data_IF_035460901627
#
_entry.id   IF_035460901627
#
_cell.length_a   1.000
_cell.length_b   1.000
_cell.length_c   1.000
_cell.angle_alpha   90.00
_cell.angle_beta   90.00
_cell.angle_gamma   90.00
#
_symmetry.space_group_name_H-M   'P 1'
#
loop_
_entity.id
_entity.type
_entity.pdbx_description
1 polymer ?
#
# COMPACT_ATOMS: atom_id res chain seq x y z
N UNK A 1 18.68 -14.36 16.05
CA UNK A 1 17.78 -13.41 15.31
C UNK A 1 16.58 -13.71 14.84
N UNK A 2 15.63 -12.66 16.09
CA UNK A 2 14.13 -13.64 16.62
C UNK A 2 13.49 -12.89 15.02
N UNK A 3 12.85 -13.93 14.30
CA UNK A 3 11.84 -13.66 13.89
C UNK A 3 10.80 -13.19 14.37
N UNK A 4 10.39 -12.74 14.37
CA UNK A 4 8.98 -12.05 15.03
C UNK A 4 8.39 -12.38 13.99
N UNK A 5 7.39 -13.23 13.70
CA UNK A 5 6.40 -13.17 13.18
C UNK A 5 5.26 -12.75 14.27
N UNK A 6 4.59 -11.35 13.95
CA UNK A 6 3.53 -10.99 14.44
C UNK A 6 2.17 -12.09 14.38
N UNK A 7 2.23 -12.76 15.40
CA UNK A 7 0.87 -14.05 15.38
C UNK A 7 -0.34 -12.95 15.59
N UNK A 8 -1.17 -13.04 14.77
CA UNK A 8 -1.97 -12.33 15.06
C UNK A 8 -2.92 -13.12 16.18
N UNK A 9 -3.75 -12.85 17.24
CA UNK A 9 -4.40 -13.62 18.50
C UNK A 9 -5.21 -14.62 17.80
N UNK A 10 -5.37 -16.10 18.52
CA UNK A 10 -5.93 -17.24 17.98
C UNK A 10 -7.28 -16.84 17.50
N UNK A 11 -7.86 -16.12 18.02
CA UNK A 11 -9.30 -15.58 18.46
C UNK A 11 -9.55 -14.99 16.97
N UNK A 12 -8.65 -14.30 16.18
CA UNK A 12 -8.84 -14.13 14.95
C UNK A 12 -9.13 -14.78 13.62
N UNK A 13 -8.98 -16.67 14.25
CA UNK A 13 -8.70 -17.29 13.23
C UNK A 13 -10.50 -18.20 13.59
N UNK A 14 -11.68 -17.34 13.02
CA UNK A 14 -13.26 -17.86 13.16
C UNK A 14 -13.13 -19.13 11.60
N UNK A 15 -12.93 -20.33 12.03
CA UNK A 15 -13.05 -21.12 10.91
C UNK A 15 -14.81 -21.12 10.20
N UNK A 16 -14.75 -21.05 8.94
CA UNK A 16 -15.99 -20.92 8.22
C UNK A 16 -16.45 -22.25 8.40
N UNK A 17 -15.97 -23.27 8.24
CA UNK A 17 -16.85 -24.53 8.47
C UNK A 17 -15.74 -25.42 9.30
N UNK A 18 -15.70 -26.11 10.31
CA UNK A 18 -15.33 -26.99 10.62
C UNK A 18 -15.94 -28.47 11.17
N UNK A 19 -15.42 -29.39 9.94
CA UNK A 19 -15.94 -30.97 9.90
C UNK A 19 -15.11 -31.54 10.64
N UNK A 20 -15.69 -32.69 11.43
CA UNK A 20 -15.30 -34.04 12.00
C UNK A 20 -15.25 -34.98 10.90
N UNK A 21 -13.93 -35.23 10.40
CA UNK A 21 -14.29 -36.18 9.54
C UNK A 21 -13.06 -37.40 9.87
N UNK A 22 -14.05 -38.79 10.24
CA UNK A 22 -13.43 -39.85 11.62
C UNK A 22 -12.76 -39.16 12.70
N UNK A 23 -11.17 -39.10 12.70
CA UNK A 23 -10.43 -39.01 14.16
C UNK A 23 -9.67 -37.93 13.52
N UNK A 24 -10.17 -37.11 12.46
CA UNK A 24 -9.35 -36.10 11.84
C UNK A 24 -10.14 -34.50 12.25
N UNK A 25 -9.75 -33.35 12.35
CA UNK A 25 -10.97 -32.00 12.34
C UNK A 25 -10.14 -31.27 11.39
N UNK A 26 -11.09 -30.74 10.35
CA UNK A 26 -10.44 -30.01 8.80
C UNK A 26 -11.15 -28.67 9.44
N UNK A 27 -10.31 -27.93 9.26
CA UNK A 27 -10.49 -26.68 9.75
C UNK A 27 -10.52 -25.41 8.35
N UNK A 28 -11.62 -24.99 7.80
CA UNK A 28 -11.95 -24.20 6.84
C UNK A 28 -11.55 -22.70 7.17
N UNK A 29 -10.37 -22.03 6.68
CA UNK A 29 -10.38 -20.85 7.14
C UNK A 29 -10.06 -19.83 5.97
N UNK A 30 -11.11 -19.21 5.67
CA UNK A 30 -11.37 -17.88 4.75
C UNK A 30 -9.81 -16.97 4.45
N UNK A 31 -9.15 -17.08 3.88
CA UNK A 31 -7.63 -16.01 4.13
C UNK A 31 -7.16 -15.56 2.63
N UNK A 32 -6.75 -14.81 2.40
CA UNK A 32 -6.23 -13.92 1.08
C UNK A 32 -4.85 -13.81 1.19
N UNK A 33 -3.80 -14.12 0.59
CA UNK A 33 -2.21 -14.05 0.60
C UNK A 33 -2.34 -12.66 -0.18
N UNK A 34 -1.43 -11.73 0.12
CA UNK A 34 -0.65 -10.57 -0.56
C UNK A 34 0.64 -10.35 -0.72
N UNK A 35 0.87 -10.52 -1.49
CA UNK A 35 2.74 -9.95 -1.44
C UNK A 35 2.93 -8.43 -1.93
N UNK A 36 4.18 -8.07 -0.66
CA UNK A 36 4.41 -7.00 -0.88
C UNK A 36 6.06 -6.55 -0.54
N UNK A 37 6.58 -6.01 -1.25
CA UNK A 37 8.10 -5.81 -1.38
C UNK A 37 8.69 -7.50 -1.33
N UNK A 38 8.47 -8.41 -1.53
CA UNK A 38 9.20 -9.45 -1.34
C UNK A 38 8.27 -10.50 0.07
N UNK A 39 7.75 -9.50 0.83
CA UNK A 39 6.77 -10.34 2.07
C UNK A 39 5.39 -10.68 1.54
N UNK A 40 5.37 -12.03 2.31
CA UNK A 40 3.59 -12.96 1.84
C UNK A 40 3.02 -11.84 2.98
N UNK A 41 2.14 -11.03 3.22
CA UNK A 41 0.84 -10.87 4.21
C UNK A 41 0.08 -11.72 3.97
N UNK A 42 -1.05 -11.96 5.07
CA UNK A 42 -1.96 -12.55 5.46
C UNK A 42 -3.18 -11.41 5.57
N UNK A 43 -3.63 -11.70 4.85
CA UNK A 43 -5.40 -10.52 4.97
C UNK A 43 -6.38 -11.24 5.11
N UNK A 44 -6.97 -11.12 6.55
CA UNK A 44 -8.32 -12.01 6.93
C UNK A 44 -9.31 -10.90 6.26
N UNK A 45 -10.28 -11.79 5.76
CA UNK A 45 -11.57 -11.11 4.94
C UNK A 45 -12.25 -10.20 6.31
N UNK A 46 -13.06 -9.13 5.70
CA UNK A 46 -13.64 -8.27 6.17
C UNK A 46 -14.45 -8.42 7.23
N UNK A 47 -15.29 -9.93 7.17
CA UNK A 47 -16.53 -10.09 7.91
C UNK A 47 -15.51 -11.31 9.05
N UNK A 48 -14.51 -11.41 9.52
CA UNK A 48 -13.67 -11.76 10.68
C UNK A 48 -14.26 -10.84 11.96
N UNK A 49 -14.46 -11.17 12.84
CA UNK A 49 -14.68 -10.95 14.09
C UNK A 49 -14.07 -10.62 15.08
N UNK A 50 -12.59 -9.40 14.32
CA UNK A 50 -11.36 -9.02 14.62
C UNK A 50 -11.07 -7.54 15.16
N UNK A 51 -11.60 -7.32 15.96
CA UNK A 51 -11.56 -5.87 16.37
C UNK A 51 -9.90 -5.45 16.81
N UNK A 52 -9.27 -6.60 16.42
CA UNK A 52 -7.54 -6.63 16.56
C UNK A 52 -6.65 -7.49 15.58
N UNK A 53 -7.57 -7.27 14.07
CA UNK A 53 -6.71 -7.44 12.99
C UNK A 53 -5.51 -6.00 12.51
N UNK A 54 -4.47 -5.94 12.47
CA UNK A 54 -3.45 -4.47 12.03
C UNK A 54 -4.20 -4.39 10.56
N UNK A 55 -4.60 -2.99 10.75
CA UNK A 55 -4.88 -2.21 9.39
C UNK A 55 -3.68 -2.33 8.54
N UNK A 56 -4.32 -2.70 7.28
CA UNK A 56 -2.98 -2.78 6.57
C UNK A 56 -2.05 -1.50 6.57
N UNK A 57 -0.93 -1.57 6.41
CA UNK A 57 -0.40 -0.39 6.93
C UNK A 57 0.18 0.50 5.76
N UNK A 58 -0.24 1.47 5.05
CA UNK A 58 -0.34 2.22 3.60
C UNK A 58 1.33 2.16 3.35
N UNK A 59 1.41 2.31 1.76
CA UNK A 59 2.99 1.56 1.73
C UNK A 59 3.47 3.16 1.77
N UNK A 60 4.16 3.83 3.01
CA UNK A 60 5.02 4.88 3.01
C UNK A 60 5.85 5.20 1.58
N UNK A 61 6.13 4.60 0.80
CA UNK A 61 6.92 4.79 0.01
C UNK A 61 5.82 5.57 -1.11
N UNK A 62 5.11 4.93 -1.59
CA UNK A 62 3.63 5.63 -2.66
C UNK A 62 3.12 6.70 -2.12
N UNK A 63 2.65 6.83 -0.43
CA UNK A 63 2.36 7.94 -0.03
C UNK A 63 3.23 8.95 0.40
N UNK A 64 4.07 8.78 0.67
CA UNK A 64 5.39 10.14 0.27
C UNK A 64 5.46 10.43 -0.54
N UNK A 65 5.67 9.65 -2.06
CA UNK A 65 5.47 10.37 -3.53
C UNK A 65 4.52 10.82 -3.84
N UNK A 66 3.24 10.67 -3.41
CA UNK A 66 1.93 11.52 -3.51
C UNK A 66 1.73 12.57 -2.82
N UNK A 67 2.11 12.73 -1.79
CA UNK A 67 2.57 13.78 -1.07
C UNK A 67 3.86 15.06 -1.98
N UNK A 68 4.66 14.42 -1.86
CA UNK A 68 6.04 15.00 -2.58
C UNK A 68 4.94 15.55 -4.40
N UNK A 69 4.46 14.79 -4.87
CA UNK A 69 3.80 15.19 -6.58
C UNK A 69 2.79 16.15 -6.35
N UNK A 70 1.89 16.24 -5.56
CA UNK A 70 0.83 17.10 -4.98
C UNK A 70 1.88 18.86 -4.35
N UNK A 71 2.79 18.95 -3.54
CA UNK A 71 3.71 19.79 -3.22
C UNK A 71 4.50 20.02 -4.12
N UNK A 72 4.86 19.42 -4.99
CA UNK A 72 5.54 20.20 -6.15
C UNK A 72 4.50 20.81 -7.49
N UNK A 73 3.71 19.88 -7.41
CA UNK A 73 2.52 20.97 -8.35
C UNK A 73 2.16 21.98 -7.72
N UNK A 74 1.91 22.35 -6.32
CA UNK A 74 1.42 23.59 -5.67
C UNK A 74 2.27 24.53 -5.49
N UNK A 75 4.17 24.21 -5.75
CA UNK A 75 4.87 25.24 -6.16
C UNK A 75 4.81 25.57 -7.49
N UNK A 76 4.69 25.18 -8.41
CA UNK A 76 4.34 25.45 -9.73
C UNK A 76 3.27 26.08 -10.14
N UNK A 77 2.07 26.10 -9.27
CA UNK A 77 0.65 26.89 -9.37
C UNK A 77 0.83 28.15 -8.61
N UNK A 78 2.04 28.23 -7.84
CA UNK A 78 2.23 29.38 -7.19
C UNK A 78 2.89 29.70 -7.63
N UNK A 79 3.48 29.81 -8.61
CA UNK A 79 4.84 30.50 -9.43
C UNK A 79 6.13 30.62 -8.30
N UNK A 80 5.97 29.62 -7.43
CA UNK A 80 7.52 29.27 -6.90
C UNK A 80 8.70 29.12 -7.94
N UNK A 81 8.45 28.11 -8.65
CA UNK A 81 9.46 27.39 -9.51
C UNK A 81 8.45 28.10 -10.76
N UNK A 82 9.23 28.35 -12.47
CA UNK A 82 8.76 28.72 -13.39
C UNK A 82 8.54 27.29 -14.03
N UNK A 83 9.49 25.74 -14.15
CA UNK A 83 9.25 24.72 -14.32
C UNK A 83 9.79 23.66 -13.93
N UNK A 84 9.51 22.75 -14.58
CA UNK A 84 10.08 21.36 -14.37
C UNK A 84 11.35 20.98 -13.89
N UNK A 85 12.08 22.07 -15.09
CA UNK A 85 13.68 21.71 -14.78
C UNK A 85 14.27 22.12 -13.75
N UNK A 86 13.63 23.82 -13.41
CA UNK A 86 13.67 24.61 -12.15
C UNK A 86 14.07 23.62 -11.39
N UNK A 87 12.49 23.15 -11.28
CA UNK A 87 12.23 22.43 -9.56
C UNK A 87 13.50 21.14 -9.60
N UNK A 88 14.08 20.59 -10.46
CA UNK A 88 14.66 19.48 -10.73
C UNK A 88 16.65 20.33 -10.29
N UNK A 89 16.46 21.28 -10.04
CA UNK A 89 17.88 21.60 -10.20
C UNK A 89 17.60 22.02 -9.06
N UNK A 90 16.57 22.75 -8.68
CA UNK A 90 16.95 23.77 -6.99
C UNK A 90 16.57 22.32 -6.11
N UNK A 91 16.12 21.24 -6.46
CA UNK A 91 15.98 19.91 -5.58
C UNK A 91 17.10 18.34 -5.72
N UNK A 92 18.14 18.95 -6.50
CA UNK A 92 18.95 18.52 -7.12
C UNK A 92 18.84 16.62 -7.49
N UNK A 93 17.74 16.86 -7.81
CA UNK A 93 16.88 15.80 -8.88
C UNK A 93 17.15 15.55 -10.22
N UNK A 94 17.07 14.16 -10.65
CA UNK A 94 17.13 14.20 -12.38
C UNK A 94 15.35 14.56 -12.69
N UNK A 95 15.37 15.40 -13.85
CA UNK A 95 14.18 16.15 -14.08
C UNK A 95 13.42 14.86 -14.49
N UNK A 96 14.26 13.85 -15.43
CA UNK A 96 12.83 12.55 -15.40
C UNK A 96 12.56 11.73 -13.90
N UNK A 97 12.95 12.03 -12.89
CA UNK A 97 12.61 11.63 -11.59
C UNK A 97 11.79 12.92 -11.27
N UNK A 98 11.50 13.71 -11.40
CA UNK A 98 10.40 14.76 -11.07
C UNK A 98 9.06 14.93 -12.10
N UNK A 99 9.30 14.70 -13.27
CA UNK A 99 8.31 14.66 -14.17
C UNK A 99 7.68 13.46 -14.13
N UNK A 100 8.11 12.29 -13.58
CA UNK A 100 7.42 10.25 -12.85
C UNK A 100 6.89 10.92 -11.47
N UNK A 101 7.57 11.92 -10.75
CA UNK A 101 7.00 11.78 -9.51
C UNK A 101 5.40 12.85 -9.51
N UNK A 102 5.73 13.96 -10.76
CA UNK A 102 4.42 14.53 -11.19
C UNK A 102 3.60 14.16 -11.20
N UNK A 103 3.41 13.35 -12.24
CA UNK A 103 2.32 12.40 -13.42
C UNK A 103 1.57 11.72 -11.92
N UNK A 104 1.68 11.91 -10.85
CA UNK A 104 1.07 10.82 -9.94
C UNK A 104 0.08 11.79 -9.38
N UNK A 105 0.08 13.19 -9.47
CA UNK A 105 -1.11 14.27 -9.30
C UNK A 105 -2.51 13.72 -10.24
N UNK A 106 -2.05 13.37 -11.18
CA UNK A 106 -3.14 13.07 -12.51
C UNK A 106 -3.82 11.54 -12.33
N UNK A 107 -3.27 10.70 -10.89
CA UNK A 107 -3.56 9.28 -10.28
C UNK A 107 -5.21 9.56 -10.13
N UNK A 108 -6.29 8.58 -10.65
CA UNK A 108 -7.64 8.60 -10.19
C UNK A 108 -7.97 9.16 -8.79
N UNK A 109 -8.61 9.50 -8.64
CA UNK A 109 -8.87 9.77 -6.62
C UNK A 109 -9.09 8.64 -6.26
N UNK A 110 -10.44 7.87 -6.37
CA UNK A 110 -9.76 6.64 -5.83
C UNK A 110 -8.90 5.94 -5.93
N UNK A 111 -7.76 5.73 -6.24
CA UNK A 111 -6.55 4.86 -6.58
C UNK A 111 -5.54 5.55 -5.22
N UNK A 112 -5.86 7.09 -5.44
CA UNK A 112 -4.75 7.49 -4.54
C UNK A 112 -5.84 7.48 -2.98
N UNK A 113 -6.77 7.21 -3.02
CA UNK A 113 -7.88 6.70 -1.65
C UNK A 113 -7.26 5.13 -0.80
N UNK A 114 -7.26 4.42 -2.08
CA UNK A 114 -6.90 2.88 -1.63
C UNK A 114 -5.21 2.79 -1.05
N UNK A 115 -4.39 3.86 -2.01
CA UNK A 115 -2.89 4.03 -1.46
C UNK A 115 -2.79 4.82 0.40
N UNK A 116 -3.56 5.78 0.36
CA UNK A 116 -3.75 6.29 1.41
C UNK A 116 -4.49 5.16 2.96
N UNK A 117 -5.61 4.73 2.30
CA UNK A 117 -5.96 3.23 2.62
C UNK A 117 -4.69 2.25 3.32
N UNK A 118 -4.03 1.53 2.34
CA UNK A 118 -3.44 0.94 2.39
C UNK A 118 -4.18 -0.54 1.58
N UNK A 119 -5.10 -0.26 0.74
CA UNK A 119 -5.98 -1.10 -0.10
C UNK A 119 -5.50 -1.23 -0.84
N UNK A 120 -4.68 -0.47 -1.79
CA UNK A 120 -3.38 -0.36 -3.08
C UNK A 120 -3.47 -1.91 -4.07
N UNK A 121 -3.73 -2.01 -4.96
CA UNK A 121 -3.75 -3.35 -5.91
C UNK A 121 -2.64 -4.00 -5.25
N UNK A 122 -2.47 -5.23 -5.49
CA UNK A 122 -1.05 -6.17 -5.07
C UNK A 122 0.10 -5.66 -6.45
N UNK A 123 1.11 -5.58 -6.00
CA UNK A 123 1.68 -5.60 -7.47
C UNK A 123 2.05 -3.83 -7.45
N UNK A 124 1.34 -3.21 -6.98
CA UNK A 124 0.77 -1.49 -7.34
C UNK A 124 2.95 -0.86 -7.12
N UNK A 125 3.29 0.15 -7.63
CA UNK A 125 4.31 0.63 -7.36
C UNK A 125 4.84 1.64 -7.99
N UNK A 126 6.05 2.40 -7.81
CA UNK A 126 6.10 3.95 -8.75
C UNK A 126 6.53 3.53 -10.11
N UNK A 127 7.39 2.83 -10.11
CA UNK A 127 7.44 1.97 -11.56
C UNK A 127 6.06 1.99 -12.44
N UNK A 128 5.09 1.20 -11.55
CA UNK A 128 3.97 1.05 -12.43
C UNK A 128 3.12 2.03 -12.60
N UNK A 129 3.03 2.68 -12.04
CA UNK A 129 2.47 4.21 -11.79
C UNK A 129 3.17 5.35 -12.81
N UNK A 130 4.55 5.03 -12.84
CA UNK A 130 5.17 6.16 -13.89
C UNK A 130 5.44 5.43 -15.13
N UNK A 131 5.58 4.48 -15.57
CA UNK A 131 5.91 3.93 -16.69
C UNK A 131 5.59 4.59 -17.87
#
# INVERSE_FOLDING_TARGET
MTETATMLPKSAYRPSHVRREGDCVVLSIPMTFRRRKGRREIILPQNADCTAAPRPEPNRTLVLALARAWRWQEMLDRGDVGSVDELARRLRLGATYVARTMRLTALSPELSEAVLAGEEPDGLSLRSLSG
#
